data_IF_582460619869
#
_entry.id   IF_582460619869
#
_cell.length_a   1.000
_cell.length_b   1.000
_cell.length_c   1.000
_cell.angle_alpha   90.00
_cell.angle_beta   90.00
_cell.angle_gamma   90.00
#
_symmetry.space_group_name_H-M   'P 1'
#
loop_
_entity.id
_entity.type
_entity.pdbx_description
1 polymer ?
#
# COMPACT_ATOMS: atom_id res chain seq x y z
N UNK A 1 15.74 10.05 16.35
CA UNK A 1 15.12 8.55 16.46
C UNK A 1 16.79 7.69 17.73
N UNK A 2 16.25 8.64 18.77
CA UNK A 2 17.21 7.93 19.57
C UNK A 2 16.21 8.26 20.65
N UNK A 3 15.95 6.41 21.55
CA UNK A 3 15.28 6.08 22.81
C UNK A 3 15.96 5.46 23.48
N UNK A 4 16.01 5.74 25.05
CA UNK A 4 16.81 5.25 25.49
C UNK A 4 15.47 4.43 27.10
N UNK A 5 16.21 3.23 27.39
CA UNK A 5 15.40 2.52 28.37
C UNK A 5 15.51 0.91 28.84
N UNK A 6 15.08 0.68 29.95
CA UNK A 6 14.94 -0.79 30.09
C UNK A 6 13.66 -1.39 30.15
N UNK A 7 13.54 -2.46 29.91
CA UNK A 7 12.62 -3.16 29.35
C UNK A 7 12.06 -3.74 28.04
N UNK A 8 10.88 -4.03 27.90
CA UNK A 8 10.14 -4.41 26.47
C UNK A 8 10.31 -3.09 25.59
N UNK A 9 10.58 -3.32 24.61
CA UNK A 9 10.78 -2.48 23.49
C UNK A 9 9.32 -1.48 23.28
N UNK A 10 8.08 -2.24 23.33
CA UNK A 10 6.95 -1.73 23.79
C UNK A 10 6.79 -1.31 24.50
N UNK A 11 6.98 -1.02 25.60
CA UNK A 11 6.55 -0.51 26.80
C UNK A 11 7.73 0.84 26.54
N UNK A 12 8.73 0.80 26.04
CA UNK A 12 9.87 2.04 26.23
C UNK A 12 8.83 3.16 25.04
N UNK A 13 8.69 2.47 23.74
CA UNK A 13 7.97 3.37 22.84
C UNK A 13 6.73 3.92 23.61
N UNK A 14 5.96 2.99 23.82
CA UNK A 14 4.33 3.58 24.52
C UNK A 14 4.64 5.03 26.23
N UNK A 15 6.21 4.79 26.44
CA UNK A 15 6.50 5.30 27.27
C UNK A 15 6.83 7.14 27.17
N UNK A 16 6.94 7.13 25.82
CA UNK A 16 8.11 7.69 24.66
C UNK A 16 7.07 8.55 23.78
N UNK A 17 6.36 7.55 23.48
CA UNK A 17 5.17 8.28 22.38
C UNK A 17 5.65 8.34 21.03
N UNK A 18 7.04 7.35 20.91
CA UNK A 18 8.04 7.24 19.83
C UNK A 18 7.32 6.58 18.84
N UNK A 19 6.43 7.39 18.16
CA UNK A 19 5.51 6.82 16.58
C UNK A 19 7.05 7.21 15.58
N UNK A 20 8.11 7.66 15.39
CA UNK A 20 8.82 7.67 14.51
C UNK A 20 9.69 6.45 14.46
N UNK A 21 10.28 6.00 15.82
CA UNK A 21 10.33 4.88 15.78
C UNK A 21 10.12 3.38 15.93
N UNK A 22 9.09 3.63 16.23
CA UNK A 22 7.64 2.51 16.03
C UNK A 22 8.12 2.43 14.08
N UNK A 23 7.71 3.39 13.47
CA UNK A 23 7.30 2.95 12.30
C UNK A 23 8.54 2.34 11.21
N UNK A 24 9.99 2.91 11.97
CA UNK A 24 11.20 2.28 11.74
C UNK A 24 11.32 0.70 11.77
N UNK A 25 10.69 0.59 12.95
CA UNK A 25 11.14 -0.72 13.01
C UNK A 25 9.96 -1.68 12.51
N UNK A 26 8.67 -0.97 11.89
CA UNK A 26 8.13 -1.67 11.31
C UNK A 26 8.50 -1.90 9.66
N UNK A 27 9.14 -0.82 9.40
CA UNK A 27 9.37 -0.70 8.07
C UNK A 27 10.69 -2.08 7.89
N UNK A 28 11.40 -1.20 9.14
CA UNK A 28 12.71 -2.61 9.00
C UNK A 28 12.65 -4.60 9.49
N UNK A 29 11.52 -4.30 9.73
CA UNK A 29 11.01 -5.85 10.05
C UNK A 29 9.80 -6.58 9.02
N UNK A 30 8.96 -5.15 8.11
CA UNK A 30 8.26 -5.87 7.49
C UNK A 30 8.85 -6.77 6.21
N UNK A 31 7.71 -8.04 6.07
CA UNK A 31 8.05 -9.21 4.95
C UNK A 31 7.68 -8.82 3.62
N UNK A 32 6.97 -7.52 3.73
CA UNK A 32 6.40 -7.27 2.58
C UNK A 32 6.80 -5.65 1.79
N UNK A 33 7.12 -5.04 1.42
CA UNK A 33 7.02 -3.46 1.08
C UNK A 33 6.36 -2.97 -0.37
N UNK A 34 5.51 -2.51 -0.57
CA UNK A 34 5.12 -2.06 -1.72
C UNK A 34 4.99 -0.82 -1.74
N UNK A 35 5.08 0.34 -2.76
CA UNK A 35 4.78 2.15 -2.50
C UNK A 35 4.07 2.33 -3.86
N UNK A 36 4.00 3.25 -4.28
CA UNK A 36 3.60 3.67 -5.58
C UNK A 36 3.39 5.20 -5.79
N UNK A 37 3.50 6.19 -6.80
CA UNK A 37 2.58 7.33 -6.92
C UNK A 37 1.33 7.34 -6.51
N UNK A 38 0.80 8.02 -5.56
CA UNK A 38 -0.83 8.07 -5.07
C UNK A 38 -1.86 8.11 -6.53
N UNK A 39 -1.59 9.19 -7.14
CA UNK A 39 -2.27 8.66 -8.50
C UNK A 39 -2.39 7.45 -9.08
N UNK A 40 -1.07 6.42 -8.99
CA UNK A 40 -1.35 5.14 -9.51
C UNK A 40 -2.08 4.34 -9.07
N UNK A 41 -1.79 4.41 -7.47
CA UNK A 41 -2.58 3.96 -6.34
C UNK A 41 -3.82 3.45 -6.96
N UNK A 42 -4.68 4.44 -7.71
CA UNK A 42 -6.26 3.83 -7.72
C UNK A 42 -6.26 2.55 -9.18
N UNK A 43 -5.45 2.72 -9.82
CA UNK A 43 -4.81 1.52 -11.30
C UNK A 43 -4.49 0.23 -10.04
N UNK A 44 -3.94 0.22 -9.06
CA UNK A 44 -4.31 -0.86 -8.65
C UNK A 44 -5.31 -1.02 -7.35
N UNK A 45 -5.64 -0.49 -6.77
CA UNK A 45 -6.49 -0.86 -5.80
C UNK A 45 -8.01 -0.81 -6.03
N UNK A 46 -8.52 0.01 -7.47
CA UNK A 46 -9.65 0.08 -7.71
C UNK A 46 -10.07 -1.49 -8.42
N UNK A 47 -8.55 -2.29 -9.25
CA UNK A 47 -8.39 -3.56 -9.63
C UNK A 47 -8.88 -4.31 -8.51
N UNK A 48 -7.95 -4.11 -7.21
CA UNK A 48 -7.98 -5.27 -6.47
C UNK A 48 -9.38 -5.35 -5.31
N UNK A 49 -10.16 -3.81 -5.14
CA UNK A 49 -11.16 -4.17 -4.68
C UNK A 49 -12.79 -4.41 -5.62
N UNK A 50 -12.19 -4.27 -7.10
CA UNK A 50 -13.45 -4.53 -7.87
C UNK A 50 -14.66 -3.11 -7.98
N UNK A 51 -14.26 -2.23 -7.44
CA UNK A 51 -14.98 -0.83 -7.79
C UNK A 51 -14.06 0.66 -7.60
N UNK A 52 -14.48 1.76 -8.10
CA UNK A 52 -13.98 2.64 -7.65
C UNK A 52 -13.99 3.34 -6.49
N UNK A 53 -12.50 4.55 -6.27
CA UNK A 53 -12.87 5.16 -5.01
C UNK A 53 -12.42 6.64 -5.95
N UNK A 54 -13.98 7.07 -4.83
CA UNK A 54 -13.91 8.73 -5.03
C UNK A 54 -13.53 10.24 -4.52
N UNK A 55 -12.26 9.27 -3.47
CA UNK A 55 -11.56 10.45 -2.89
C UNK A 55 -9.85 9.52 -2.41
N UNK A 56 -9.10 9.77 -2.78
CA UNK A 56 -7.64 9.92 -2.02
C UNK A 56 -7.60 9.07 -0.69
N UNK A 57 -8.10 9.60 0.26
CA UNK A 57 -8.40 9.16 1.64
C UNK A 57 -8.44 7.82 1.63
N UNK A 58 -10.04 7.61 1.02
CA UNK A 58 -10.28 6.22 0.80
C UNK A 58 -9.25 5.08 0.84
N UNK A 59 -8.44 5.21 -0.01
CA UNK A 59 -7.27 4.62 -0.18
C UNK A 59 -6.33 4.29 1.15
N UNK A 60 -6.66 4.81 2.08
CA UNK A 60 -6.01 4.70 3.47
C UNK A 60 -7.02 3.33 4.42
N UNK A 61 -8.16 3.58 4.34
CA UNK A 61 -8.98 3.43 5.09
C UNK A 61 -9.48 1.53 5.32
N UNK A 62 -9.59 1.45 6.42
CA UNK A 62 -9.30 -0.11 6.93
C UNK A 62 -10.74 -0.61 6.34
N UNK A 63 -11.74 -0.05 5.88
CA UNK A 63 -12.44 -0.56 4.57
C UNK A 63 -12.52 -1.21 3.11
N UNK A 64 -11.42 -0.44 2.92
CA UNK A 64 -10.74 -0.35 1.43
C UNK A 64 -9.83 -1.82 1.62
N UNK A 65 -9.10 -1.16 2.53
CA UNK A 65 -7.78 -2.71 3.01
C UNK A 65 -8.39 -3.82 3.45
N UNK A 66 -9.45 -4.05 4.05
CA UNK A 66 -10.13 -5.14 4.38
C UNK A 66 -10.88 -5.87 3.18
N UNK A 67 -11.48 -5.22 1.71
CA UNK A 67 -11.73 -5.78 0.64
C UNK A 67 -10.57 -5.98 -0.52
N UNK A 68 -9.40 -5.16 -0.44
CA UNK A 68 -7.98 -5.23 -1.21
C UNK A 68 -7.51 -6.92 -0.30
N UNK A 69 -7.46 -7.03 0.82
CA UNK A 69 -6.98 -8.44 1.52
C UNK A 69 -7.86 -9.05 1.07
N UNK A 70 -8.98 -8.95 1.30
CA UNK A 70 -10.04 -10.58 0.65
C UNK A 70 -9.90 -10.84 -0.40
N UNK A 71 -10.05 -9.87 -1.60
CA UNK A 71 -9.98 -10.50 -3.03
C UNK A 71 -8.67 -10.64 -3.13
N UNK A 72 -7.81 -10.14 -2.92
CA UNK A 72 -6.15 -10.51 -3.36
C UNK A 72 -5.83 -11.97 -2.60
N UNK A 73 -6.13 -12.44 -2.21
CA UNK A 73 -6.52 -13.98 -1.73
C UNK A 73 -6.92 -15.14 -2.66
N UNK A 74 -8.10 -14.45 -2.96
CA UNK A 74 -8.68 -15.12 -4.12
C UNK A 74 -8.48 -15.09 -5.38
N UNK A 75 -7.94 -13.54 -5.94
CA UNK A 75 -6.90 -13.38 -7.38
C UNK A 75 -5.58 -13.71 -7.42
N UNK A 76 -5.37 -15.12 -8.23
CA UNK A 76 -3.97 -15.38 -8.18
C UNK A 76 -3.17 -14.03 -8.97
N UNK A 77 -1.86 -14.56 -8.32
CA UNK A 77 -0.79 -12.84 -8.77
C UNK A 77 -0.68 -12.65 -10.38
N UNK A 78 -0.96 -13.80 -11.38
CA UNK A 78 -0.67 -12.98 -12.75
C UNK A 78 -1.93 -12.71 -13.34
N UNK A 79 -3.07 -13.31 -12.84
CA UNK A 79 -4.46 -12.47 -13.00
C UNK A 79 -4.68 -10.92 -12.43
N UNK A 80 -3.84 -11.15 -11.34
CA UNK A 80 -4.45 -9.60 -10.64
C UNK A 80 -3.11 -8.22 -11.60
N UNK A 81 -2.00 -8.69 -11.99
CA UNK A 81 -1.08 -8.00 -12.78
C UNK A 81 -1.56 -8.06 -13.91
N UNK A 82 -2.12 -8.65 -15.20
CA UNK A 82 -2.59 -8.55 -16.13
C UNK A 82 -4.01 -7.50 -15.85
N UNK A 83 -5.12 -7.98 -14.98
CA UNK A 83 -5.77 -6.69 -15.02
C UNK A 83 -5.84 -5.93 -15.02
N UNK A 84 -4.49 -5.32 -13.84
CA UNK A 84 -4.13 -3.70 -13.73
C UNK A 84 -3.41 -3.59 -15.14
N UNK A 85 -2.86 -4.04 -16.10
CA UNK A 85 -2.20 -3.80 -17.36
C UNK A 85 -3.63 -3.01 -17.79
N UNK A 86 -4.18 -4.13 -18.32
CA UNK A 86 -5.28 -4.12 -19.21
C UNK A 86 -6.14 -2.86 -18.82
N UNK A 87 -6.28 -2.79 -17.21
CA UNK A 87 -7.31 -1.38 -16.94
C UNK A 87 -6.29 -0.04 -16.99
N UNK A 88 -4.75 0.08 -16.96
CA UNK A 88 -4.49 0.99 -17.57
C UNK A 88 -4.22 1.36 -18.83
N UNK A 89 -4.03 0.48 -19.73
CA UNK A 89 -4.25 0.34 -21.32
C UNK A 89 -5.73 1.30 -21.68
N UNK A 90 -6.62 0.59 -21.04
CA UNK A 90 -7.99 1.17 -21.50
C UNK A 90 -8.42 2.39 -20.60
N UNK A 91 -7.76 3.10 -19.74
CA UNK A 91 -7.35 4.60 -19.48
C UNK A 91 -6.96 5.18 -20.52
N UNK A 92 -5.56 4.81 -20.50
CA UNK A 92 -4.93 5.57 -21.82
C UNK A 92 -5.90 5.43 -22.74
N UNK A 93 -6.27 4.62 -23.95
CA UNK A 93 -7.07 4.76 -24.67
C UNK A 93 -8.45 5.65 -24.48
N UNK A 94 -9.11 5.99 -23.53
CA UNK A 94 -10.38 6.43 -23.38
C UNK A 94 -9.65 7.86 -23.22
N UNK A 95 -8.26 8.35 -22.78
CA UNK A 95 -7.70 9.56 -22.96
C UNK A 95 -7.04 10.27 -24.70
N UNK A 96 -7.30 9.10 -25.36
CA UNK A 96 -6.88 9.36 -26.54
C UNK A 96 -5.75 9.11 -26.96
N UNK A 97 -4.58 8.72 -26.11
CA UNK A 97 -3.28 8.50 -25.84
C UNK A 97 -3.09 7.29 -27.10
N UNK A 98 -2.03 7.13 -27.89
CA UNK A 98 -1.56 5.84 -28.63
C UNK A 98 -1.24 4.85 -27.77
N UNK A 99 -1.53 3.68 -27.83
CA UNK A 99 -0.61 2.45 -27.55
C UNK A 99 0.72 1.98 -28.40
N UNK A 100 0.79 2.45 -29.58
CA UNK A 100 2.02 2.20 -30.62
C UNK A 100 2.92 2.46 -30.10
N UNK A 101 4.29 0.94 -29.70
CA UNK A 101 5.30 1.63 -28.91
C UNK A 101 6.05 2.55 -29.82
N UNK A 102 6.00 1.94 -31.46
CA UNK A 102 6.72 3.17 -32.28
C UNK A 102 6.24 4.84 -32.33
N UNK A 103 4.83 4.90 -31.91
CA UNK A 103 4.70 6.61 -30.84
C UNK A 103 5.21 6.72 -30.08
N UNK A 104 4.88 5.78 -29.16
CA UNK A 104 5.53 6.57 -27.78
C UNK A 104 6.09 5.18 -26.80
N UNK A 105 7.73 5.42 -27.18
CA UNK A 105 8.96 4.49 -26.97
C UNK A 105 8.67 3.79 -25.41
N UNK A 106 7.81 4.92 -24.67
CA UNK A 106 8.00 4.65 -22.71
C UNK A 106 6.59 3.90 -22.87
N UNK A 107 5.87 3.20 -23.64
CA UNK A 107 4.41 1.91 -23.46
C UNK A 107 4.84 0.85 -22.36
N UNK A 108 6.39 0.11 -23.47
CA UNK A 108 6.70 -1.16 -22.90
C UNK A 108 6.95 -0.69 -21.79
N UNK A 109 7.98 -0.11 -21.04
CA UNK A 109 8.63 0.46 -19.93
C UNK A 109 7.56 0.81 -18.77
N UNK A 110 6.42 1.37 -19.31
CA UNK A 110 5.74 1.52 -18.49
C UNK A 110 4.63 0.48 -18.58
N UNK A 111 4.12 -0.37 -19.07
CA UNK A 111 3.61 -1.78 -18.74
C UNK A 111 4.35 -2.38 -17.88
N UNK A 112 5.28 -2.90 -18.23
CA UNK A 112 6.31 -3.76 -17.41
C UNK A 112 6.44 -2.74 -16.06
N UNK A 113 6.32 -1.96 -16.03
CA UNK A 113 6.14 -1.06 -14.11
C UNK A 113 5.24 -1.35 -13.65
N UNK A 114 3.75 -1.27 -14.26
CA UNK A 114 2.62 -1.82 -13.82
C UNK A 114 2.41 -3.24 -13.45
N UNK A 115 2.75 -4.17 -13.82
CA UNK A 115 3.29 -5.45 -14.06
C UNK A 115 3.76 -6.07 -12.72
N UNK A 116 5.49 -5.30 -12.60
CA UNK A 116 5.72 -6.01 -11.87
C UNK A 116 5.61 -4.96 -10.45
N UNK A 117 5.16 -3.70 -10.53
CA UNK A 117 4.02 -3.17 -8.96
C UNK A 117 3.20 -4.10 -8.72
N UNK A 118 2.27 -4.37 -9.29
CA UNK A 118 0.81 -5.20 -8.92
C UNK A 118 1.32 -6.59 -8.36
N UNK A 119 2.23 -7.17 -9.23
CA UNK A 119 2.83 -8.56 -8.86
C UNK A 119 3.49 -7.98 -7.03
N UNK A 120 4.42 -6.83 -6.94
CA UNK A 120 4.65 -6.38 -5.59
C UNK A 120 3.49 -6.40 -4.26
N UNK A 121 2.45 -5.57 -4.88
CA UNK A 121 1.18 -5.30 -4.18
C UNK A 121 0.97 -6.92 -3.14
N UNK A 122 0.28 -7.40 -4.71
CA UNK A 122 -0.16 -9.00 -4.29
C UNK A 122 0.85 -9.47 -3.58
N UNK A 123 2.03 -9.93 -3.69
CA UNK A 123 2.96 -10.41 -2.68
C UNK A 123 2.92 -9.96 -1.20
N UNK A 124 2.40 -8.45 -1.19
CA UNK A 124 3.00 -8.05 0.29
C UNK A 124 1.81 -8.49 0.94
N UNK A 125 0.36 -7.98 0.12
CA UNK A 125 -0.85 -8.55 0.93
C UNK A 125 -0.98 -10.20 1.19
N UNK A 126 -0.41 -11.03 0.41
CA UNK A 126 -0.72 -12.44 0.84
C UNK A 126 0.44 -13.16 1.56
N UNK A 127 1.01 -11.88 2.38
CA UNK A 127 2.14 -12.46 3.50
C UNK A 127 1.28 -13.03 4.87
N UNK A 128 1.08 -14.11 5.46
CA UNK A 128 0.43 -14.48 6.22
C UNK A 128 0.78 -14.10 7.88
N UNK A 129 0.44 -13.97 8.36
CA UNK A 129 -0.07 -13.58 9.87
C UNK A 129 0.64 -11.90 9.92
N UNK A 130 0.14 -11.33 9.07
CA UNK A 130 0.88 -10.08 8.70
C UNK A 130 -0.41 -8.93 8.74
N UNK A 131 -0.16 -7.55 9.51
CA UNK A 131 -1.30 -6.12 8.49
C UNK A 131 -0.19 -5.46 8.09
N UNK A 132 -1.06 -4.89 6.53
CA UNK A 132 -0.39 -3.65 6.18
C UNK A 132 -0.36 -2.37 6.75
N UNK A 133 0.74 -1.55 7.21
CA UNK A 133 0.88 -0.01 7.54
C UNK A 133 0.40 0.41 6.46
N UNK A 134 -0.19 1.71 6.35
CA UNK A 134 -0.36 2.70 5.37
C UNK A 134 0.24 3.51 5.88
N UNK A 135 0.26 4.41 4.44
CA UNK A 135 1.24 5.71 4.90
C UNK A 135 1.27 6.31 3.32
N UNK A 136 1.64 8.00 3.42
CA UNK A 136 1.86 8.69 2.50
C UNK A 136 3.21 9.06 2.89
N UNK A 137 4.26 9.34 2.31
CA UNK A 137 5.24 9.88 2.13
C UNK A 137 5.29 11.34 3.47
N UNK A 138 4.26 11.90 2.75
CA UNK A 138 4.52 13.70 3.98
C UNK A 138 3.84 13.59 4.87
N UNK A 139 3.17 11.80 5.41
CA UNK A 139 2.69 11.79 6.38
C UNK A 139 3.38 11.83 8.23
N UNK A 140 3.17 12.51 9.00
CA UNK A 140 4.02 12.52 10.21
C UNK A 140 3.40 10.40 10.89
N UNK A 141 4.78 10.19 11.37
CA UNK A 141 4.89 8.32 11.61
C UNK A 141 3.15 8.48 12.65
N UNK A 142 2.70 9.38 13.32
CA UNK A 142 1.25 9.10 14.24
C UNK A 142 0.67 9.08 12.95
N UNK A 143 0.37 9.16 12.13
CA UNK A 143 -0.86 9.34 10.94
C UNK A 143 -0.85 7.89 10.26
N UNK A 144 0.44 7.50 10.18
CA UNK A 144 0.17 5.93 9.75
C UNK A 144 -0.19 4.93 9.94
N UNK A 145 -0.95 4.10 9.28
CA UNK A 145 -1.67 3.14 9.67
C UNK A 145 -3.48 3.35 9.49
N UNK A 146 -4.20 1.85 10.17
CA UNK A 146 -5.77 2.43 9.90
C UNK A 146 -6.46 1.45 10.99
N UNK A 147 -7.21 1.94 11.31
CA UNK A 147 -8.30 1.48 12.30
C UNK A 147 -7.64 1.34 13.72
N UNK A 148 -7.70 0.26 14.24
CA UNK A 148 -6.66 -0.35 15.41
C UNK A 148 -5.19 -0.37 15.46
N UNK A 149 -4.95 -0.36 13.92
CA UNK A 149 -3.63 -0.32 13.31
C UNK A 149 -2.42 1.02 13.21
N UNK A 150 -3.57 1.88 13.27
CA UNK A 150 -3.13 3.36 13.71
C UNK A 150 -1.78 3.77 14.57
N UNK A 151 -0.87 3.78 14.20
CA UNK A 151 0.42 4.29 14.79
C UNK A 151 0.08 5.07 16.39
N UNK A 152 -1.11 5.81 16.23
CA UNK A 152 -1.28 6.87 17.66
C UNK A 152 -2.20 5.87 18.13
N UNK A 153 -2.49 5.16 18.36
CA UNK A 153 -4.05 4.32 18.31
C UNK A 153 -3.24 3.16 19.21
N UNK A 154 -1.94 2.07 18.48
CA UNK A 154 -1.73 1.40 19.11
C UNK A 154 -0.01 1.81 20.05
N UNK A 155 0.26 3.12 19.73
CA UNK A 155 1.23 2.98 21.20
C UNK A 155 0.08 4.26 22.30
N UNK A 156 -0.94 4.44 21.85
CA UNK A 156 -1.67 5.38 22.96
C UNK A 156 -2.81 5.01 23.63
N UNK A 157 -3.59 3.48 22.96
CA UNK A 157 -4.44 2.80 23.79
C UNK A 157 -3.73 2.02 24.78
N UNK A 158 -4.37 2.46 25.81
CA UNK A 158 -4.23 1.85 27.48
C UNK A 158 -4.67 0.33 27.52
N UNK A 159 -4.11 -0.87 28.09
CA UNK A 159 -4.48 -2.12 27.97
C UNK A 159 -5.68 -1.97 28.44
#
# INVERSE_FOLDING_TARGET
DQAAGEGRVIDVLRMQKNHALLLLLMEWASFGHWDSWEGRCFIYLEQAIGDSIEHVDDMYDQSCWEKVNRNLRIIGEDQFAQNVCENWMKRREALGETLDEREDPHIMPTFEAHDKTARKLHYAVNRQNCVQILGREHLDAKDWGHGNWNLTIFLEASD
#
